data_IF_799639613407
#
_entry.id   IF_799639613407
#
_cell.length_a   1.000
_cell.length_b   1.000
_cell.length_c   1.000
_cell.angle_alpha   90.00
_cell.angle_beta   90.00
_cell.angle_gamma   90.00
#
_symmetry.space_group_name_H-M   'P 1'
#
loop_
_entity.id
_entity.type
_entity.pdbx_description
1 polymer ?
#
# COMPACT_ATOMS: atom_id res chain seq x y z
N UNK A 1 17.47 19.03 5.08
CA UNK A 1 16.55 18.65 4.28
C UNK A 1 15.13 18.92 4.79
N UNK A 2 15.04 19.73 3.98
CA UNK A 2 13.71 19.88 4.57
C UNK A 2 12.38 19.60 3.80
N UNK A 3 11.56 18.15 4.52
CA UNK A 3 10.75 17.55 4.41
C UNK A 3 9.91 18.74 4.40
N UNK A 4 8.85 18.65 3.05
CA UNK A 4 8.02 19.56 2.40
C UNK A 4 6.83 18.65 2.86
N UNK A 5 5.95 18.16 4.00
CA UNK A 5 4.70 17.55 4.15
C UNK A 5 3.63 18.43 3.71
N UNK A 6 2.47 17.80 3.56
CA UNK A 6 1.77 18.28 2.66
C UNK A 6 1.22 19.02 1.39
N UNK A 7 -0.08 18.06 0.79
CA UNK A 7 -0.29 18.64 -0.55
C UNK A 7 -0.61 20.47 -0.41
N UNK A 8 -0.45 20.93 -1.52
CA UNK A 8 -0.70 22.37 -1.74
C UNK A 8 -1.90 22.75 -2.60
N UNK A 9 -2.34 24.31 -2.19
CA UNK A 9 -3.35 24.50 -3.36
C UNK A 9 -3.19 24.42 -4.69
N UNK A 10 -1.40 24.77 -5.17
CA UNK A 10 -1.13 24.48 -6.37
C UNK A 10 -0.86 22.75 -6.79
N UNK A 11 -1.06 22.23 -5.88
CA UNK A 11 -1.08 20.45 -6.20
C UNK A 11 -2.82 20.27 -6.89
N UNK A 12 -3.60 20.80 -6.55
CA UNK A 12 -4.98 20.65 -6.72
C UNK A 12 -5.64 20.94 -8.27
N UNK A 13 -6.35 19.80 -9.00
CA UNK A 13 -6.61 20.16 -10.10
C UNK A 13 -7.62 20.92 -10.07
N UNK A 14 -7.85 21.93 -11.36
CA UNK A 14 -8.77 23.00 -10.92
C UNK A 14 -10.41 22.40 -11.25
N UNK A 15 -11.20 23.45 -10.80
CA UNK A 15 -12.79 22.86 -10.19
C UNK A 15 -13.31 22.92 -11.77
N UNK A 16 -13.11 22.65 -12.77
CA UNK A 16 -13.60 22.23 -13.95
C UNK A 16 -12.98 20.83 -14.44
N UNK A 17 -11.98 20.83 -13.91
CA UNK A 17 -11.12 19.54 -14.72
C UNK A 17 -11.87 18.25 -13.64
N UNK A 18 -11.87 18.79 -12.59
CA UNK A 18 -12.90 17.56 -11.32
C UNK A 18 -14.21 17.47 -12.00
N UNK A 19 -14.94 18.74 -12.44
CA UNK A 19 -16.50 18.85 -12.91
C UNK A 19 -16.93 17.54 -14.11
N UNK A 20 -15.60 17.91 -15.06
CA UNK A 20 -15.42 17.27 -16.27
C UNK A 20 -15.20 15.93 -16.15
N UNK A 21 -14.32 15.55 -15.19
CA UNK A 21 -14.07 14.36 -14.67
C UNK A 21 -14.79 13.19 -14.14
N UNK A 22 -15.77 14.25 -12.87
CA UNK A 22 -17.44 13.29 -12.59
C UNK A 22 -18.37 13.28 -13.67
N UNK A 23 -18.34 14.14 -14.62
CA UNK A 23 -19.36 13.82 -15.31
C UNK A 23 -19.64 13.09 -16.30
N UNK A 24 -17.69 13.16 -16.93
CA UNK A 24 -17.43 11.70 -17.59
C UNK A 24 -18.14 10.27 -16.96
N UNK A 25 -17.69 10.06 -16.15
CA UNK A 25 -17.59 8.46 -14.87
C UNK A 25 -19.13 8.53 -14.65
N UNK A 26 -19.61 9.64 -14.54
CA UNK A 26 -21.28 9.19 -14.09
C UNK A 26 -22.17 8.95 -15.32
N UNK A 27 -22.05 9.48 -16.79
CA UNK A 27 -22.05 8.73 -17.69
C UNK A 27 -21.93 7.73 -18.48
N UNK A 28 -20.36 7.18 -18.15
CA UNK A 28 -20.33 5.68 -18.20
C UNK A 28 -20.60 4.84 -17.40
N UNK A 29 -21.64 5.36 -16.66
CA UNK A 29 -22.04 4.27 -15.63
C UNK A 29 -23.91 3.61 -16.04
N UNK A 30 -24.03 4.72 -17.29
CA UNK A 30 -25.43 4.56 -17.74
C UNK A 30 -25.65 3.21 -18.77
N UNK A 31 -26.58 2.54 -18.36
CA UNK A 31 -26.86 1.30 -18.93
C UNK A 31 -26.09 0.15 -18.36
N UNK A 32 -25.39 0.04 -17.39
CA UNK A 32 -24.91 -1.12 -16.72
C UNK A 32 -25.77 -2.43 -16.63
N UNK A 33 -25.64 -3.18 -16.72
CA UNK A 33 -25.83 -4.87 -16.78
C UNK A 33 -25.61 -5.60 -15.99
N UNK A 34 -25.97 -6.47 -15.23
CA UNK A 34 -25.71 -7.93 -14.76
C UNK A 34 -24.89 -8.50 -15.74
N UNK A 35 -23.71 -8.62 -15.06
CA UNK A 35 -22.91 -9.85 -15.62
C UNK A 35 -23.22 -11.37 -15.53
N UNK A 36 -23.15 -12.13 -16.28
CA UNK A 36 -23.53 -13.69 -16.38
C UNK A 36 -22.47 -13.74 -14.98
N UNK A 37 -22.85 -15.12 -14.16
CA UNK A 37 -21.97 -15.72 -13.56
C UNK A 37 -21.32 -16.38 -14.01
N UNK A 38 -19.68 -16.29 -13.87
CA UNK A 38 -18.93 -17.13 -14.02
C UNK A 38 -17.76 -16.61 -13.66
N UNK A 39 -16.04 -17.13 -13.93
CA UNK A 39 -15.09 -16.65 -13.45
C UNK A 39 -14.47 -16.22 -15.80
N UNK A 40 -13.96 -14.43 -14.77
CA UNK A 40 -13.54 -13.59 -15.83
C UNK A 40 -12.28 -12.81 -15.53
N UNK A 41 -11.55 -12.44 -16.25
CA UNK A 41 -10.68 -11.23 -16.15
C UNK A 41 -10.92 -10.29 -15.31
N UNK A 42 -10.33 -9.81 -14.02
CA UNK A 42 -10.86 -8.83 -13.54
C UNK A 42 -9.88 -7.76 -13.65
N UNK A 43 -10.11 -6.55 -14.50
CA UNK A 43 -9.33 -5.23 -14.32
C UNK A 43 -9.54 -4.25 -13.13
N UNK A 44 -8.74 -4.07 -12.20
CA UNK A 44 -8.77 -2.93 -11.05
C UNK A 44 -8.55 -2.03 -12.03
N UNK A 45 -9.18 -0.73 -11.81
CA UNK A 45 -9.24 0.84 -11.92
C UNK A 45 -8.03 1.13 -10.91
N UNK A 46 -7.36 2.24 -10.94
CA UNK A 46 -6.30 2.90 -10.17
C UNK A 46 -7.22 3.15 -8.68
N UNK A 47 -8.04 3.51 -8.78
CA UNK A 47 -8.40 4.16 -7.93
C UNK A 47 -9.24 2.84 -6.41
N UNK A 48 -9.69 1.72 -7.34
CA UNK A 48 -10.27 0.89 -6.43
C UNK A 48 -8.61 -0.36 -6.45
N UNK A 49 -8.01 -0.08 -6.77
CA UNK A 49 -6.49 -1.13 -6.68
C UNK A 49 -5.97 -0.85 -5.18
N UNK A 50 -5.90 0.44 -4.74
CA UNK A 50 -5.14 0.83 -3.86
C UNK A 50 -5.98 0.31 -2.10
N UNK A 51 -7.54 -0.37 -2.67
CA UNK A 51 -8.13 -1.12 -1.48
C UNK A 51 -8.04 -2.64 -1.40
N UNK A 52 -7.11 -3.32 -2.02
CA UNK A 52 -6.31 -4.55 -2.16
C UNK A 52 -4.81 -4.22 -1.31
N UNK A 53 -4.01 -3.45 -1.36
CA UNK A 53 -3.10 -2.75 -1.05
C UNK A 53 -3.31 -2.82 0.53
N UNK A 54 -4.58 -1.69 0.58
CA UNK A 54 -4.88 -1.70 2.18
C UNK A 54 -5.08 -2.69 3.50
N UNK A 55 -5.66 -3.79 2.62
CA UNK A 55 -5.92 -5.23 2.75
C UNK A 55 -4.54 -5.26 3.49
N UNK A 56 -3.85 -5.91 2.51
CA UNK A 56 -2.01 -5.98 2.82
C UNK A 56 -1.60 -5.61 4.20
N UNK A 57 -2.10 -4.09 3.62
CA UNK A 57 -0.87 -3.54 4.63
C UNK A 57 -1.95 -3.84 5.94
N UNK A 58 -3.02 -3.76 5.96
CA UNK A 58 -3.68 -4.22 7.43
C UNK A 58 -3.18 -5.53 7.84
N UNK A 59 -2.92 -6.52 7.19
CA UNK A 59 -2.53 -8.19 7.20
C UNK A 59 -0.65 -7.91 7.87
N UNK A 60 -0.45 -7.15 7.02
CA UNK A 60 1.70 -7.32 7.69
C UNK A 60 1.57 -6.18 8.79
N UNK A 61 0.36 -5.93 9.57
CA UNK A 61 0.15 -5.05 11.32
C UNK A 61 0.75 -5.64 11.90
N UNK A 62 1.71 -5.63 12.88
CA UNK A 62 2.40 -6.15 14.15
C UNK A 62 1.64 -5.95 14.58
N UNK A 63 0.47 -5.31 15.42
CA UNK A 63 -0.33 -5.88 16.41
C UNK A 63 -1.46 -6.66 15.61
N UNK A 64 -1.62 -6.98 14.60
CA UNK A 64 -2.86 -8.34 14.09
C UNK A 64 -1.91 -9.34 14.18
N UNK A 65 -0.63 -8.93 13.86
CA UNK A 65 -0.09 -10.64 13.80
C UNK A 65 0.47 -10.97 15.09
N UNK A 66 0.60 -10.27 16.28
CA UNK A 66 0.81 -10.39 17.54
C UNK A 66 -0.48 -11.10 18.06
N UNK A 67 -1.57 -10.40 17.69
CA UNK A 67 -2.72 -11.08 18.21
C UNK A 67 -3.46 -12.45 17.12
N UNK A 68 -2.20 -12.90 16.59
CA UNK A 68 -3.08 -14.03 15.54
C UNK A 68 -3.91 -13.90 14.54
N UNK A 69 -4.26 -12.67 13.99
CA UNK A 69 -5.98 -12.64 13.06
C UNK A 69 -4.99 -12.02 12.07
N UNK A 70 -3.84 -11.95 11.28
CA UNK A 70 -3.31 -11.88 10.46
C UNK A 70 -2.97 -13.12 9.31
N UNK A 71 -3.72 -12.70 8.03
CA UNK A 71 -3.40 -14.39 7.27
C UNK A 71 -2.24 -14.23 6.83
N UNK A 72 -1.39 -13.22 7.07
CA UNK A 72 0.06 -13.38 6.96
C UNK A 72 1.13 -13.35 7.90
N UNK A 73 0.94 -13.88 9.14
CA UNK A 73 1.63 -14.16 10.44
C UNK A 73 2.19 -15.53 9.71
N UNK A 74 2.21 -16.31 8.96
CA UNK A 74 3.35 -17.47 8.87
C UNK A 74 3.83 -17.28 7.35
N UNK A 75 3.79 -16.05 6.85
CA UNK A 75 4.02 -15.97 5.12
C UNK A 75 5.37 -15.16 4.90
N UNK A 76 6.37 -15.01 5.89
CA UNK A 76 7.43 -14.18 5.81
C UNK A 76 8.43 -14.75 5.08
N UNK A 77 9.31 -14.10 4.05
CA UNK A 77 9.83 -14.73 2.87
C UNK A 77 9.40 -15.75 1.84
N UNK A 78 8.22 -15.91 2.46
CA UNK A 78 7.50 -16.69 0.70
C UNK A 78 6.66 -15.91 -0.09
N UNK A 79 6.61 -16.45 -1.00
CA UNK A 79 5.76 -15.35 -2.10
C UNK A 79 4.31 -14.90 -1.79
N UNK A 80 4.01 -13.59 -1.88
CA UNK A 80 2.48 -13.56 -1.60
C UNK A 80 1.69 -12.59 -2.85
N UNK A 81 2.63 -12.52 -3.73
CA UNK A 81 2.27 -11.74 -4.65
C UNK A 81 2.87 -11.86 -5.92
N UNK A 82 2.14 -11.99 -7.28
CA UNK A 82 3.21 -12.25 -8.90
C UNK A 82 4.60 -11.85 -8.42
N UNK A 83 5.27 -12.07 -9.73
CA UNK A 83 7.00 -11.02 -9.70
C UNK A 83 6.52 -9.95 -10.55
N UNK A 84 7.88 -9.22 -10.35
CA UNK A 84 7.85 -7.61 -10.50
C UNK A 84 6.59 -7.12 -9.62
N UNK A 85 6.06 -7.18 -8.37
CA UNK A 85 4.98 -6.66 -7.53
C UNK A 85 6.04 -6.18 -6.65
N UNK A 86 6.01 -5.00 -6.02
CA UNK A 86 6.70 -4.58 -4.87
C UNK A 86 5.57 -2.91 -4.04
N UNK A 87 6.17 -3.62 -2.70
CA UNK A 87 5.45 -2.84 -2.13
C UNK A 87 6.07 -1.81 -1.31
N UNK A 88 5.78 -0.50 -1.52
CA UNK A 88 7.24 0.29 -0.70
C UNK A 88 6.49 0.81 0.14
N UNK A 89 6.97 1.29 1.50
CA UNK A 89 6.66 1.99 2.52
C UNK A 89 7.51 3.30 1.91
N UNK A 90 7.42 4.70 1.35
CA UNK A 90 8.17 5.90 1.48
C UNK A 90 7.70 6.83 2.07
N UNK A 91 7.90 7.16 3.61
CA UNK A 91 7.61 7.68 4.59
C UNK A 91 8.63 9.83 4.29
N UNK A 92 9.45 9.28 3.51
CA UNK A 92 9.79 10.55 3.27
C UNK A 92 9.97 10.86 1.25
N UNK A 93 8.80 10.70 1.07
CA UNK A 93 8.45 11.24 -0.50
C UNK A 93 8.00 12.45 -0.40
N UNK A 94 8.54 13.28 -1.31
CA UNK A 94 8.09 14.44 -1.13
C UNK A 94 6.66 14.99 -1.32
N UNK A 95 5.74 15.79 -1.47
CA UNK A 95 4.63 15.91 -0.99
C UNK A 95 3.83 14.84 -1.25
N UNK A 96 4.35 13.78 -0.50
CA UNK A 96 3.15 12.78 -0.13
C UNK A 96 1.98 13.39 0.87
N UNK A 97 1.18 12.82 0.82
CA UNK A 97 -0.21 12.39 1.47
C UNK A 97 0.38 11.88 2.64
N UNK A 98 0.90 10.89 2.95
CA UNK A 98 1.58 10.22 3.95
C UNK A 98 3.13 10.67 4.73
N UNK A 99 3.54 11.44 4.02
CA UNK A 99 5.00 11.78 4.04
C UNK A 99 5.29 12.54 5.72
N UNK A 100 6.01 12.24 6.11
CA UNK A 100 6.11 12.72 7.49
C UNK A 100 7.93 12.09 8.24
N UNK A 101 8.67 12.80 8.90
CA UNK A 101 10.12 13.14 9.46
C UNK A 101 10.18 12.09 10.55
N UNK A 102 8.95 11.90 11.07
CA UNK A 102 9.29 10.60 12.44
C UNK A 102 7.48 10.32 12.48
N UNK A 103 7.37 8.83 12.73
CA UNK A 103 6.10 8.40 13.55
C UNK A 103 5.21 8.80 14.57
N UNK A 104 4.43 8.10 15.24
CA UNK A 104 3.45 9.25 16.11
C UNK A 104 4.53 8.54 17.18
N UNK A 105 5.37 8.22 17.08
CA UNK A 105 6.11 8.27 19.17
C UNK A 105 7.46 8.36 19.02
N UNK A 106 7.83 9.31 17.72
CA UNK A 106 8.61 10.18 17.93
C UNK A 106 9.68 9.06 16.82
N UNK A 107 9.89 8.14 16.67
CA UNK A 107 10.98 7.01 16.23
C UNK A 107 11.21 7.56 14.32
N UNK A 108 12.38 7.22 13.83
CA UNK A 108 12.90 7.85 12.65
C UNK A 108 12.31 6.80 11.92
N UNK A 109 11.97 7.21 10.83
CA UNK A 109 11.41 7.03 9.54
C UNK A 109 12.19 6.51 8.36
N UNK A 110 12.19 5.53 7.38
CA UNK A 110 12.61 5.33 6.32
C UNK A 110 12.38 4.31 5.49
N UNK A 111 12.79 4.65 4.41
CA UNK A 111 12.12 3.88 3.01
C UNK A 111 12.02 2.24 3.21
N UNK A 112 11.10 1.42 2.90
CA UNK A 112 11.00 -0.13 3.51
C UNK A 112 10.25 -0.88 2.24
N UNK A 113 10.97 -2.04 1.59
CA UNK A 113 10.48 -2.79 0.83
C UNK A 113 9.50 -4.17 1.62
N UNK A 114 8.22 -3.50 1.93
CA UNK A 114 7.64 -4.74 2.10
C UNK A 114 7.32 -5.89 1.64
N UNK A 115 7.26 -5.38 0.00
CA UNK A 115 6.88 -7.02 -0.36
C UNK A 115 8.30 -6.27 -1.84
N UNK A 116 8.65 -7.59 -2.04
CA UNK A 116 9.73 -7.06 -3.17
C UNK A 116 9.78 -8.66 -4.33
N UNK A 117 9.57 -8.22 -5.40
CA UNK A 117 9.26 -9.17 -6.18
C UNK A 117 8.57 -10.55 -6.11
N UNK A 118 7.09 -9.58 -5.35
CA UNK A 118 5.91 -10.95 -4.92
C UNK A 118 6.68 -11.73 -3.68
N UNK A 119 7.59 -11.29 -2.80
CA UNK A 119 8.19 -11.86 -2.04
C UNK A 119 7.60 -10.79 -0.73
N UNK A 120 7.03 -11.39 0.44
CA UNK A 120 6.59 -10.63 1.42
C UNK A 120 8.30 -10.94 2.61
N UNK A 121 8.39 -9.52 2.69
CA UNK A 121 10.16 -9.35 3.39
C UNK A 121 9.96 -8.60 4.60
N UNK A 122 8.89 -7.34 5.28
CA UNK A 122 9.32 -6.92 6.01
C UNK A 122 7.53 -6.47 6.34
N UNK A 123 7.27 -5.78 7.65
CA UNK A 123 6.40 -5.61 8.50
C UNK A 123 6.23 -4.20 9.14
N UNK A 124 5.11 -3.86 9.52
CA UNK A 124 4.57 -2.79 10.18
C UNK A 124 4.78 -2.90 11.74
N UNK A 125 5.37 -2.15 12.67
CA UNK A 125 5.71 -2.13 14.51
C UNK A 125 6.31 -1.07 14.96
N UNK A 126 4.61 -1.27 15.82
CA UNK A 126 5.29 0.26 17.10
C UNK A 126 6.50 0.43 17.65
N UNK A 127 7.05 1.54 18.06
CA UNK A 127 8.14 1.43 18.38
C UNK A 127 8.76 1.33 19.87
N UNK A 128 7.22 1.18 20.44
CA UNK A 128 6.81 0.73 21.87
C UNK A 128 6.64 -0.62 22.37
N UNK A 129 6.98 -1.02 20.63
CA UNK A 129 6.46 -2.43 21.37
C UNK A 129 7.93 -3.49 21.29
N UNK A 130 7.61 -4.08 22.06
CA UNK A 130 8.98 -5.01 22.87
C UNK A 130 9.18 -6.29 21.34
N UNK A 131 10.42 -6.05 20.95
CA UNK A 131 11.12 -7.39 20.07
C UNK A 131 10.68 -8.75 19.84
N UNK A 132 10.43 -9.22 20.96
CA UNK A 132 9.72 -10.50 21.60
C UNK A 132 8.49 -10.89 21.07
N UNK A 133 7.25 -9.93 21.13
CA UNK A 133 6.03 -10.35 20.83
C UNK A 133 5.30 -10.11 19.00
N UNK A 134 6.14 -9.44 18.18
CA UNK A 134 5.87 -9.54 16.78
C UNK A 134 7.20 -10.67 16.29
N UNK A 135 8.50 -10.74 17.03
CA UNK A 135 9.86 -11.54 16.54
C UNK A 135 9.27 -12.58 16.56
N UNK A 136 8.96 -13.17 17.73
CA UNK A 136 8.16 -14.50 17.86
C UNK A 136 7.22 -15.09 16.82
N UNK A 137 6.32 -14.29 16.32
CA UNK A 137 5.36 -14.49 15.22
C UNK A 137 6.02 -14.93 13.70
N UNK A 138 7.11 -13.79 13.48
CA UNK A 138 7.42 -13.64 11.77
C UNK A 138 8.94 -14.10 12.13
N UNK A 139 9.89 -14.86 13.52
CA UNK A 139 11.27 -15.68 13.42
C UNK A 139 12.12 -14.81 12.87
N UNK A 140 11.92 -13.55 12.45
CA UNK A 140 13.16 -12.20 11.87
C UNK A 140 14.04 -12.20 12.34
N UNK A 141 15.19 -12.53 11.82
CA UNK A 141 16.77 -11.97 12.36
C UNK A 141 16.69 -10.80 12.71
N UNK A 142 16.65 -9.55 11.48
CA UNK A 142 16.66 -8.50 11.40
C UNK A 142 16.22 -7.38 10.96
N UNK A 143 14.95 -7.26 11.66
CA UNK A 143 14.07 -6.42 11.82
C UNK A 143 14.27 -4.84 12.42
N UNK A 144 14.58 -3.81 12.01
CA UNK A 144 14.26 -2.45 13.04
C UNK A 144 13.02 -2.22 12.63
N UNK A 145 12.67 -1.25 13.99
CA UNK A 145 11.61 -0.37 14.22
C UNK A 145 10.64 -0.25 12.89
N UNK A 146 9.46 -0.49 12.86
CA UNK A 146 8.68 -0.32 11.45
C UNK A 146 7.02 0.43 11.81
N UNK A 147 7.55 1.89 11.67
CA UNK A 147 6.54 2.76 11.78
C UNK A 147 4.94 2.53 10.98
N UNK A 148 3.93 3.01 11.49
CA UNK A 148 2.76 2.70 10.86
C UNK A 148 2.42 3.30 9.46
N UNK A 149 1.79 2.56 8.52
CA UNK A 149 1.60 3.21 7.76
C UNK A 149 0.66 4.96 7.66
N UNK A 150 1.07 5.56 7.17
CA UNK A 150 0.43 6.37 6.39
C UNK A 150 -0.07 5.87 5.68
N UNK A 151 -2.11 6.00 5.70
CA UNK A 151 -3.07 5.63 4.80
C UNK A 151 -2.87 4.97 3.71
N UNK A 152 -1.68 5.57 3.03
CA UNK A 152 -1.35 5.32 1.63
C UNK A 152 -0.12 4.91 1.35
N UNK A 153 -0.18 3.74 1.50
CA UNK A 153 1.18 2.45 0.69
C UNK A 153 1.25 3.37 -0.35
N UNK A 154 2.55 3.97 -0.58
CA UNK A 154 2.54 4.17 -1.98
C UNK A 154 3.23 2.95 -3.08
N UNK A 155 2.76 2.17 -3.55
CA UNK A 155 2.83 0.97 -4.84
C UNK A 155 3.67 1.71 -5.59
N UNK A 156 5.03 1.41 -5.56
CA UNK A 156 5.67 1.40 -6.90
C UNK A 156 5.35 -0.16 -7.53
N UNK A 157 4.46 0.23 -8.99
CA UNK A 157 4.54 -0.97 -9.74
C UNK A 157 5.86 -0.88 -11.00
N UNK A 158 6.80 -1.40 -10.25
CA UNK A 158 7.99 -1.18 -11.58
C UNK A 158 7.85 -2.21 -13.01
N UNK A 159 7.08 -1.12 -13.82
CA UNK A 159 7.40 -1.96 -15.12
C UNK A 159 6.90 -3.35 -15.58
N UNK A 160 5.58 -3.80 -15.15
CA UNK A 160 5.15 -4.85 -15.43
C UNK A 160 4.84 -4.42 -17.24
N UNK A 161 5.66 -5.40 -18.11
CA UNK A 161 5.26 -4.71 -19.81
C UNK A 161 3.98 -4.69 -20.12
N UNK A 162 3.33 -2.94 -20.07
CA UNK A 162 2.34 -3.36 -20.62
C UNK A 162 1.83 -3.33 -22.24
N UNK A 163 2.65 -4.43 -22.60
CA UNK A 163 2.04 -4.85 -23.48
C UNK A 163 1.39 -6.41 -23.71
N UNK A 164 0.05 -5.81 -24.40
CA UNK A 164 -1.18 -7.39 -23.97
C UNK A 164 -2.29 -6.88 -23.04
N UNK A 165 -2.65 -6.00 -23.22
CA UNK A 165 -4.30 -5.92 -22.99
C UNK A 165 -4.71 -4.29 -23.62
N UNK A 166 -4.93 -4.15 -24.86
CA UNK A 166 -6.03 -3.52 -25.36
C UNK A 166 -7.04 -4.13 -26.11
N UNK A 167 -8.06 -3.96 -25.23
CA UNK A 167 -9.87 -4.19 -25.43
C UNK A 167 -10.19 -2.99 -24.86
#
# INVERSE_FOLDING_TARGET
MTIVPRVFETDLDAANAVGKSAAKRTLERLGASKAKTGKFPVIYDRRVAASLVSTVASAINGAAVARGTSFLKDQLGKKIAADGLHFIDDPLRPRGMGSRPFDAEGCPVQTRKMVEDGVFKDGFLICHQPPNLAFQAWEMPNVRLAVRPAPEAVIFISKMALSTVMI
#
